data_IF_243573226640
#
_entry.id   IF_243573226640
#
_cell.length_a   1.000
_cell.length_b   1.000
_cell.length_c   1.000
_cell.angle_alpha   90.00
_cell.angle_beta   90.00
_cell.angle_gamma   90.00
#
_symmetry.space_group_name_H-M   'P 1'
#
loop_
_entity.id
_entity.type
_entity.pdbx_description
1 polymer ?
#
# COMPACT_ATOMS: atom_id res chain seq x y z
N UNK A 1 -7.18 -16.45 -8.46
CA UNK A 1 -5.95 -16.95 -8.14
C UNK A 1 -6.15 -17.13 -6.58
N UNK A 2 -6.06 -17.75 -5.80
CA UNK A 2 -6.36 -18.61 -4.31
C UNK A 2 -5.15 -17.73 -3.18
N UNK A 3 -5.63 -16.90 -2.29
CA UNK A 3 -3.97 -17.04 -1.37
C UNK A 3 -3.68 -18.17 -0.14
N UNK A 4 -2.32 -18.77 -0.83
CA UNK A 4 -2.23 -19.70 0.42
C UNK A 4 -1.48 -18.98 1.28
N UNK A 5 -1.79 -19.08 2.49
CA UNK A 5 -0.69 -18.81 3.89
C UNK A 5 -0.95 -20.14 4.87
N UNK A 6 0.56 -20.43 4.81
CA UNK A 6 1.27 -21.41 5.48
C UNK A 6 1.24 -20.86 7.36
N UNK A 7 0.75 -21.89 8.08
CA UNK A 7 1.33 -21.56 9.67
C UNK A 7 2.83 -22.17 10.03
N UNK A 8 3.71 -21.55 10.83
CA UNK A 8 4.43 -21.83 11.66
C UNK A 8 4.77 -22.48 12.53
N UNK A 9 5.15 -23.74 12.57
CA UNK A 9 5.40 -24.44 14.22
C UNK A 9 7.36 -24.16 14.14
N UNK A 10 7.16 -23.61 15.31
CA UNK A 10 8.93 -23.25 16.00
C UNK A 10 9.77 -25.31 15.91
N UNK A 11 10.60 -26.26 15.43
CA UNK A 11 11.91 -26.07 15.74
C UNK A 11 13.24 -26.17 15.25
N UNK A 12 13.96 -25.94 15.31
CA UNK A 12 15.36 -25.97 15.17
C UNK A 12 15.66 -27.27 14.86
N UNK A 13 15.77 -28.20 13.70
CA UNK A 13 16.62 -29.21 13.36
C UNK A 13 16.38 -29.85 11.94
N UNK A 14 17.42 -29.26 11.19
CA UNK A 14 17.27 -30.24 9.51
C UNK A 14 17.04 -31.36 9.84
N UNK A 15 16.29 -31.62 9.59
CA UNK A 15 15.17 -33.58 9.33
C UNK A 15 14.11 -33.35 8.34
N UNK A 16 14.29 -33.99 7.85
CA UNK A 16 13.48 -34.31 6.47
C UNK A 16 12.00 -34.86 7.08
N UNK A 17 11.17 -33.98 7.73
CA UNK A 17 10.06 -34.15 7.63
C UNK A 17 9.19 -34.49 6.36
N UNK A 18 8.08 -35.19 5.86
CA UNK A 18 7.29 -35.04 4.67
C UNK A 18 6.54 -33.53 5.13
N UNK A 19 6.72 -33.22 3.50
CA UNK A 19 5.79 -31.98 3.32
C UNK A 19 3.98 -32.30 3.43
N UNK A 20 3.92 -31.81 5.09
CA UNK A 20 2.08 -31.95 4.74
C UNK A 20 1.12 -31.48 3.95
N UNK A 21 0.63 -32.10 3.22
CA UNK A 21 -0.06 -31.46 2.11
C UNK A 21 -0.86 -30.60 2.96
N UNK A 22 -0.79 -28.83 2.07
CA UNK A 22 -0.99 -28.13 2.42
C UNK A 22 -2.73 -28.31 1.98
N UNK A 23 -3.38 -27.71 3.20
CA UNK A 23 -4.72 -28.10 3.26
C UNK A 23 -5.75 -26.37 3.06
N UNK A 24 -6.02 -26.01 1.72
CA UNK A 24 -6.99 -24.79 1.13
C UNK A 24 -8.11 -24.85 2.08
N UNK A 25 -7.69 -23.99 3.16
CA UNK A 25 -9.04 -23.38 3.80
C UNK A 25 -10.48 -22.62 3.54
N UNK A 26 -9.65 -21.39 2.79
CA UNK A 26 -10.87 -20.28 2.04
C UNK A 26 -9.87 -19.99 0.73
N UNK A 27 -10.57 -19.36 -0.46
CA UNK A 27 -10.67 -19.02 -1.29
C UNK A 27 -11.57 -17.65 -1.67
N UNK A 28 -11.43 -16.34 -2.08
CA UNK A 28 -12.13 -15.35 -2.25
C UNK A 28 -11.61 -14.73 -3.36
N UNK A 29 -12.76 -14.32 -4.45
CA UNK A 29 -12.30 -12.98 -5.43
C UNK A 29 -12.26 -11.74 -4.77
N UNK A 30 -10.96 -11.11 -4.67
CA UNK A 30 -10.68 -9.73 -3.85
C UNK A 30 -10.61 -8.58 -4.76
N UNK A 31 -10.36 -9.06 -6.08
CA UNK A 31 -9.99 -8.44 -7.32
C UNK A 31 -10.52 -8.69 -8.73
N UNK A 32 -10.61 -7.69 -9.76
CA UNK A 32 -11.14 -8.63 -10.67
C UNK A 32 -10.25 -9.24 -11.78
N UNK A 33 -8.79 -8.91 -11.56
CA UNK A 33 -8.03 -9.05 -12.75
C UNK A 33 -7.31 -8.35 -13.43
N UNK A 34 -6.52 -8.54 -14.70
CA UNK A 34 -6.23 -7.43 -15.18
C UNK A 34 -4.83 -8.33 -16.04
N UNK A 35 -4.30 -7.55 -17.34
CA UNK A 35 -2.99 -7.93 -18.13
C UNK A 35 -2.06 -8.15 -17.07
N UNK A 36 -1.81 -7.00 -15.58
CA UNK A 36 -0.46 -7.31 -14.79
C UNK A 36 -0.74 -7.82 -13.86
N UNK A 37 -2.42 -8.64 -13.72
CA UNK A 37 -2.61 -9.66 -12.98
C UNK A 37 -4.01 -8.74 -11.96
N UNK A 38 -4.25 -9.93 -10.96
CA UNK A 38 -5.54 -9.76 -10.23
C UNK A 38 -5.14 -9.05 -8.70
N UNK A 39 -4.25 -9.73 -8.11
CA UNK A 39 -3.73 -9.23 -7.30
C UNK A 39 -2.34 -9.37 -7.48
N UNK A 40 -1.54 -8.27 -6.45
CA UNK A 40 -0.03 -8.14 -6.65
C UNK A 40 0.82 -9.32 -6.11
N UNK A 41 1.59 -9.43 -6.33
CA UNK A 41 3.02 -10.50 -6.37
C UNK A 41 3.25 -10.84 -4.85
N UNK A 42 2.74 -9.45 -4.06
CA UNK A 42 2.96 -9.95 -2.76
C UNK A 42 1.45 -9.75 -1.88
N UNK A 43 1.17 -9.82 -0.19
CA UNK A 43 0.72 -9.15 1.05
C UNK A 43 1.48 -8.95 2.54
N UNK A 44 0.61 -8.35 3.17
CA UNK A 44 1.08 -8.00 4.01
C UNK A 44 0.21 -8.58 5.06
N UNK A 45 0.75 -8.91 6.35
CA UNK A 45 0.16 -10.00 7.04
C UNK A 45 -0.10 -9.38 8.51
N UNK A 46 -0.71 -9.03 9.47
CA UNK A 46 -0.52 -8.48 11.10
C UNK A 46 -1.76 -9.21 11.67
N UNK A 47 -1.38 -10.17 12.34
CA UNK A 47 -2.00 -10.59 13.65
C UNK A 47 -3.21 -12.01 12.58
N UNK A 48 -4.45 -11.34 12.85
CA UNK A 48 -5.67 -11.61 11.90
C UNK A 48 -5.79 -11.12 10.78
N UNK A 49 -5.02 -10.45 9.84
CA UNK A 49 -5.61 -9.36 9.09
C UNK A 49 -4.53 -9.35 7.84
N UNK A 50 -4.75 -9.72 6.86
CA UNK A 50 -4.46 -9.65 5.14
C UNK A 50 -4.63 -8.91 4.67
N UNK A 51 -3.77 -8.01 4.27
CA UNK A 51 -3.81 -6.67 3.34
C UNK A 51 -3.01 -7.03 2.07
N UNK A 52 -3.83 -6.58 0.79
CA UNK A 52 -3.67 -6.76 -0.41
C UNK A 52 -3.60 -5.50 -1.55
N UNK A 53 -3.07 -5.72 -2.30
CA UNK A 53 -2.94 -4.64 -3.48
C UNK A 53 -4.07 -5.65 -4.48
N UNK A 54 -5.35 -4.96 -5.43
CA UNK A 54 -5.59 -5.29 -6.24
C UNK A 54 -5.56 -4.65 -7.57
N UNK A 55 -4.97 -5.32 -8.99
CA UNK A 55 -4.30 -4.44 -9.86
C UNK A 55 -5.02 -3.69 -10.61
N UNK A 56 -6.24 -4.77 -11.27
CA UNK A 56 -7.72 -3.95 -12.19
C UNK A 56 -6.64 -3.42 -13.12
N UNK A 57 -5.62 -3.87 -14.14
CA UNK A 57 -5.07 -2.91 -15.21
C UNK A 57 -6.68 -3.11 -16.71
N UNK A 58 -7.40 -4.22 -16.31
CA UNK A 58 -8.03 -4.04 -17.39
C UNK A 58 -9.59 -3.57 -17.28
N UNK A 59 -9.55 -2.49 -16.06
CA UNK A 59 -10.38 -1.85 -15.52
C UNK A 59 -12.14 -2.13 -15.76
N UNK A 60 -11.98 -3.70 -15.44
CA UNK A 60 -13.08 -4.18 -14.70
C UNK A 60 -14.15 -3.71 -13.98
N UNK A 61 -15.23 -3.38 -13.67
CA UNK A 61 -16.24 -3.11 -12.81
C UNK A 61 -16.12 -3.73 -11.50
N UNK A 62 -15.48 -3.32 -10.30
CA UNK A 62 -15.60 -3.85 -9.14
C UNK A 62 -16.50 -2.87 -8.17
N UNK A 63 -17.26 -4.04 -7.22
CA UNK A 63 -17.73 -3.23 -6.35
C UNK A 63 -17.06 -3.54 -4.61
N UNK A 64 -16.49 -2.39 -4.18
CA UNK A 64 -16.31 -2.27 -3.02
C UNK A 64 -16.78 -2.61 -1.60
N UNK A 65 -16.36 -3.14 -0.39
CA UNK A 65 -16.77 -3.25 0.39
C UNK A 65 -15.93 -2.81 1.82
N UNK A 66 -16.83 -1.67 3.10
CA UNK A 66 -18.22 -2.25 2.78
C UNK A 66 -19.71 -0.60 1.96
N UNK A 67 -18.84 0.11 1.17
CA UNK A 67 -19.23 1.38 0.40
C UNK A 67 -20.15 0.81 -0.66
N UNK A 68 -20.00 0.03 -0.84
CA UNK A 68 -21.25 -0.73 -2.12
C UNK A 68 -20.82 0.50 -3.49
N UNK A 69 -19.49 1.13 -3.66
CA UNK A 69 -19.21 1.72 -4.78
C UNK A 69 -18.89 0.74 -6.00
N UNK A 70 -19.14 1.38 -7.10
CA UNK A 70 -18.66 0.42 -8.20
C UNK A 70 -17.16 1.22 -8.95
N UNK A 71 -15.81 0.55 -8.43
CA UNK A 71 -15.00 1.79 -9.05
C UNK A 71 -14.44 0.43 -10.16
N UNK A 72 -13.30 0.76 -10.68
CA UNK A 72 -12.35 0.24 -11.78
C UNK A 72 -10.95 0.76 -11.98
N UNK A 73 -10.82 1.35 -10.85
CA UNK A 73 -9.85 1.43 -10.33
C UNK A 73 -8.60 0.17 -9.50
N UNK A 74 -7.32 0.43 -9.38
CA UNK A 74 -6.93 -0.50 -8.75
C UNK A 74 -7.56 -0.43 -7.16
N UNK A 75 -7.41 -1.24 -6.12
CA UNK A 75 -8.40 -1.68 -5.25
C UNK A 75 -7.37 -1.93 -3.81
N UNK A 76 -6.75 -1.55 -2.87
CA UNK A 76 -6.51 -1.84 -1.61
C UNK A 76 -7.33 -2.05 -0.55
N UNK A 77 -6.93 -3.28 -0.16
CA UNK A 77 -8.16 -4.25 0.20
C UNK A 77 -7.48 -5.12 1.75
N UNK A 78 -8.11 -5.18 3.13
CA UNK A 78 -8.21 -6.25 4.14
C UNK A 78 -8.78 -6.96 4.24
N UNK A 79 -8.58 -8.20 4.59
CA UNK A 79 -9.51 -9.63 5.00
C UNK A 79 -9.50 -10.23 6.16
N UNK A 80 -9.65 -10.92 7.10
CA UNK A 80 -9.39 -11.99 8.21
C UNK A 80 -9.13 -12.94 7.34
N UNK A 81 -7.80 -13.30 7.84
CA UNK A 81 -7.07 -14.77 8.03
C UNK A 81 -8.16 -16.10 8.29
N UNK A 82 -8.86 -15.90 9.09
CA UNK A 82 -9.39 -17.14 9.29
C UNK A 82 -10.46 -17.48 8.51
N UNK A 83 -11.06 -16.88 7.74
CA UNK A 83 -12.07 -16.82 7.17
C UNK A 83 -12.78 -16.27 5.57
N UNK A 84 -11.54 -15.72 5.46
CA UNK A 84 -11.49 -14.61 3.85
C UNK A 84 -12.69 -13.49 4.05
N UNK A 85 -13.38 -13.39 5.23
CA UNK A 85 -14.33 -12.36 5.18
C UNK A 85 -13.60 -11.10 5.17
N UNK A 86 -14.08 -9.84 3.90
CA UNK A 86 -13.79 -8.84 3.88
C UNK A 86 -13.93 -7.72 5.19
N UNK A 87 -12.92 -6.97 5.46
CA UNK A 87 -13.01 -5.72 6.44
C UNK A 87 -13.37 -4.81 6.02
N UNK A 88 -12.27 -4.52 4.79
CA UNK A 88 -12.30 -3.30 3.80
C UNK A 88 -11.55 -3.59 2.64
N UNK A 89 -13.06 -2.60 2.02
CA UNK A 89 -11.68 -1.88 0.62
C UNK A 89 -12.03 -0.81 0.08
N UNK A 90 -10.93 -0.17 -0.41
CA UNK A 90 -10.65 1.02 -0.95
C UNK A 90 -10.13 1.38 -2.27
N UNK A 91 -10.29 2.18 -3.55
CA UNK A 91 -9.57 2.19 -4.74
C UNK A 91 -8.78 3.44 -4.06
N UNK A 92 -7.51 3.01 -5.43
CA UNK A 92 -6.52 3.28 -5.37
C UNK A 92 -6.69 5.15 -6.07
N UNK A 93 -6.03 5.99 -5.32
CA UNK A 93 -6.94 7.55 -5.33
C UNK A 93 -6.51 7.71 -6.73
N UNK A 94 -7.70 8.79 -7.14
CA UNK A 94 -7.18 9.49 -8.95
C UNK A 94 -7.38 9.04 -9.69
N UNK A 95 -7.88 7.64 -10.19
CA UNK A 95 -8.63 7.16 -10.80
C UNK A 95 -7.65 5.81 -11.33
N UNK A 96 -6.03 5.75 -10.47
CA UNK A 96 -4.90 5.51 -10.56
C UNK A 96 -4.98 4.15 -10.65
N UNK A 97 -3.86 3.23 -11.29
CA UNK A 97 -2.99 1.75 -11.27
C UNK A 97 -2.52 1.64 -10.43
N UNK A 98 -2.43 0.59 -9.65
CA UNK A 98 -1.75 0.04 -8.50
C UNK A 98 -1.11 -1.51 -8.65
N UNK A 99 0.50 -1.60 -9.00
CA UNK A 99 1.28 -3.06 -8.83
C UNK A 99 2.05 -3.06 -7.23
N UNK A 100 1.97 -2.35 -6.78
CA UNK A 100 2.93 -2.01 -5.74
C UNK A 100 2.42 -2.94 -4.59
N UNK A 101 3.24 -3.72 -3.98
CA UNK A 101 3.41 -4.12 -2.41
C UNK A 101 3.36 -3.92 -1.73
N UNK A 102 2.29 -4.04 -0.43
CA UNK A 102 1.97 -3.33 0.48
C UNK A 102 3.00 -3.78 1.89
N UNK A 103 3.24 -2.74 2.77
CA UNK A 103 3.77 -3.29 4.10
C UNK A 103 2.69 -2.50 5.52
N UNK A 104 2.89 -3.45 6.55
CA UNK A 104 2.11 -2.87 7.69
C UNK A 104 3.16 -2.32 8.50
N UNK A 105 3.30 -1.44 9.22
CA UNK A 105 4.12 -0.57 10.29
C UNK A 105 2.90 0.59 11.34
N UNK A 106 3.29 -0.34 12.27
CA UNK A 106 2.54 0.20 13.30
C UNK A 106 0.23 0.08 13.19
N UNK A 107 0.40 1.07 13.12
CA UNK A 107 -0.90 1.18 12.77
C UNK A 107 -1.52 1.40 11.23
N UNK A 108 -0.55 2.28 10.35
CA UNK A 108 -0.45 2.44 8.82
C UNK A 108 -0.48 1.15 8.42
N UNK A 109 -1.13 0.98 7.02
CA UNK A 109 -0.32 0.58 6.08
C UNK A 109 0.47 0.98 5.16
N UNK A 110 1.55 0.87 4.23
CA UNK A 110 2.32 1.68 3.25
C UNK A 110 2.21 0.50 1.94
N UNK A 111 1.62 1.82 1.09
CA UNK A 111 1.60 1.12 -0.41
C UNK A 111 1.42 2.15 -1.31
N UNK A 112 1.67 2.09 -2.41
CA UNK A 112 1.32 3.70 -4.01
C UNK A 112 0.40 2.74 -5.11
N UNK A 113 0.50 3.71 -6.40
CA UNK A 113 -0.16 3.52 -7.03
C UNK A 113 1.38 3.65 -7.89
N UNK A 114 1.08 3.36 -8.45
CA UNK A 114 2.21 3.25 -10.50
C UNK A 114 1.91 4.10 -11.07
N UNK A 115 0.59 4.72 -11.16
CA UNK A 115 0.54 5.98 -12.14
C UNK A 115 -0.88 6.20 -12.84
N UNK A 116 -1.28 7.25 -13.82
CA UNK A 116 -2.74 7.50 -14.10
C UNK A 116 -2.92 6.38 -14.69
N UNK A 117 -4.49 6.15 -14.79
CA UNK A 117 -4.83 5.35 -16.26
C UNK A 117 -5.58 6.29 -17.30
N UNK A 118 -5.07 5.56 -18.45
CA UNK A 118 -5.04 6.65 -19.62
C UNK A 118 -6.15 5.49 -20.83
N UNK A 119 -7.09 5.67 -21.01
CA UNK A 119 -8.15 4.71 -22.19
C UNK A 119 -6.69 4.74 -23.21
N UNK A 120 -6.93 3.32 -23.42
CA UNK A 120 -6.42 2.76 -24.75
C UNK A 120 -4.62 2.84 -24.67
N UNK A 121 -4.42 2.91 -22.77
CA UNK A 121 -3.07 2.99 -22.27
C UNK A 121 -2.43 1.17 -22.75
N UNK A 122 -1.82 0.23 -22.51
CA UNK A 122 -1.32 -1.19 -21.92
C UNK A 122 -0.52 -0.64 -20.67
N UNK A 123 -0.15 0.42 -20.32
CA UNK A 123 0.43 0.89 -18.89
C UNK A 123 0.15 2.27 -18.01
N UNK A 124 0.01 2.39 -17.05
CA UNK A 124 0.07 3.55 -16.13
C UNK A 124 0.77 4.92 -16.84
N UNK A 125 -0.01 6.01 -16.77
CA UNK A 125 0.98 7.91 -17.10
C UNK A 125 1.36 8.27 -15.83
N UNK A 126 2.33 9.00 -16.18
CA UNK A 126 2.56 9.82 -14.92
C UNK A 126 3.28 9.36 -13.63
N UNK A 127 3.87 9.66 -12.75
CA UNK A 127 4.44 9.37 -11.61
C UNK A 127 3.29 8.36 -10.90
N UNK A 128 4.20 8.35 -10.35
CA UNK A 128 2.99 6.99 -9.15
C UNK A 128 2.87 7.84 -7.68
N UNK A 129 2.35 7.10 -6.83
CA UNK A 129 2.28 8.06 -5.27
C UNK A 129 3.05 7.28 -4.54
N UNK A 130 3.28 7.36 -3.58
CA UNK A 130 3.45 6.62 -1.70
C UNK A 130 2.19 6.72 -1.37
N UNK A 131 1.53 6.13 -0.47
CA UNK A 131 0.34 6.16 0.07
C UNK A 131 0.40 5.39 1.01
N UNK A 132 -0.31 6.26 2.66
CA UNK A 132 -0.52 5.62 3.90
C UNK A 132 -1.52 5.76 4.15
N UNK A 133 -1.79 4.48 4.52
CA UNK A 133 -3.50 3.89 4.71
C UNK A 133 -3.76 3.60 6.00
N UNK A 134 -4.60 4.42 6.86
CA UNK A 134 -4.67 3.95 8.21
C UNK A 134 -5.48 1.85 8.20
N UNK A 135 -4.45 1.47 8.89
CA UNK A 135 -4.86 0.02 8.78
C UNK A 135 -6.40 -0.71 9.23
N UNK A 136 -7.43 0.00 9.96
CA UNK A 136 -8.84 -0.53 10.25
C UNK A 136 -9.66 -0.13 8.88
N UNK A 137 -9.70 1.12 8.41
CA UNK A 137 -10.48 1.85 7.93
C UNK A 137 -10.24 1.75 6.27
N UNK A 138 -8.65 1.15 6.01
CA UNK A 138 -8.28 1.84 4.69
C UNK A 138 -8.54 3.18 4.15
N UNK A 139 -8.69 4.35 4.85
CA UNK A 139 -8.83 5.49 4.91
C UNK A 139 -7.36 5.72 4.71
N UNK A 140 -6.96 7.08 3.19
CA UNK A 140 -5.86 7.62 3.08
C UNK A 140 -5.97 8.58 3.58
N UNK A 141 -4.60 8.91 4.39
CA UNK A 141 -4.44 9.72 5.50
C UNK A 141 -3.13 10.94 4.45
N UNK A 142 -2.14 10.36 4.09
CA UNK A 142 -1.44 11.06 3.40
C UNK A 142 -1.12 9.97 1.68
N UNK A 143 -0.78 10.86 0.98
CA UNK A 143 -0.14 10.37 -0.48
C UNK A 143 0.80 11.22 -0.72
N UNK A 144 1.99 11.05 -1.65
CA UNK A 144 3.08 11.65 -2.05
C UNK A 144 3.28 11.58 -3.38
N UNK A 145 2.73 12.00 -4.22
CA UNK A 145 3.52 12.36 -5.67
C UNK A 145 4.52 11.91 -6.03
N UNK A 146 5.45 10.98 -6.86
CA UNK A 146 6.87 10.74 -7.28
C UNK A 146 7.19 11.67 -8.38
N UNK A 147 8.59 10.76 -8.21
CA UNK A 147 9.40 11.67 -9.05
C UNK A 147 9.13 10.09 -10.70
N UNK A 148 8.71 8.98 -10.48
CA UNK A 148 8.71 8.30 -11.83
C UNK A 148 7.90 6.76 -11.16
N UNK A 149 7.45 5.91 -12.17
CA UNK A 149 6.90 4.65 -11.80
C UNK A 149 7.07 4.00 -10.45
N UNK A 150 6.51 3.80 -9.64
CA UNK A 150 6.71 2.89 -8.34
C UNK A 150 5.84 1.33 -8.23
N UNK A 151 6.49 0.77 -8.27
CA UNK A 151 6.12 -0.73 -8.41
C UNK A 151 7.51 -1.52 -7.48
N UNK A 152 8.41 -0.98 -6.22
CA UNK A 152 9.18 -1.61 -5.46
C UNK A 152 8.29 -1.73 -4.52
N UNK A 153 9.03 -2.98 -3.74
CA UNK A 153 8.41 -3.35 -2.51
C UNK A 153 9.08 -2.18 -1.70
N UNK A 154 8.46 -1.77 -0.47
CA UNK A 154 8.31 -1.12 1.14
C UNK A 154 9.80 -2.04 1.82
N UNK A 155 10.88 -0.94 2.33
CA UNK A 155 11.53 -1.99 3.37
C UNK A 155 11.13 -0.66 4.70
N UNK A 156 11.21 -1.30 6.02
CA UNK A 156 11.05 -0.69 6.89
C UNK A 156 11.65 -1.08 7.87
N UNK A 157 12.73 0.09 8.93
CA UNK A 157 13.73 -0.44 9.38
C UNK A 157 13.95 0.63 10.57
N UNK A 158 13.67 0.59 11.91
CA UNK A 158 14.26 1.46 13.18
C UNK A 158 13.32 2.74 12.68
N UNK A 159 12.52 3.01 11.80
CA UNK A 159 11.35 4.16 11.97
C UNK A 159 11.74 5.08 9.95
N UNK A 160 12.82 4.12 9.13
CA UNK A 160 13.12 4.65 8.23
C UNK A 160 12.13 3.89 7.10
N UNK A 161 11.38 3.83 7.02
CA UNK A 161 11.00 3.98 5.36
C UNK A 161 11.51 4.28 3.85
N UNK A 162 12.12 2.92 3.22
CA UNK A 162 12.56 3.03 2.10
C UNK A 162 12.42 2.34 0.76
N UNK A 163 12.23 3.21 -0.15
CA UNK A 163 11.76 2.29 -1.79
C UNK A 163 12.57 2.79 -2.94
N UNK A 164 12.26 2.56 -4.12
CA UNK A 164 12.76 2.77 -5.36
C UNK A 164 11.78 3.02 -6.38
N UNK A 165 11.55 4.32 -6.92
CA UNK A 165 11.03 4.45 -8.44
C UNK A 165 11.79 3.93 -9.53
N UNK A 166 11.24 4.20 -10.74
CA UNK A 166 11.55 4.30 -12.25
C UNK A 166 11.80 2.92 -12.51
N UNK A 167 10.69 2.17 -12.30
CA UNK A 167 10.72 0.78 -12.67
C UNK A 167 10.52 0.84 -14.01
N UNK A 168 10.90 0.53 -15.35
CA UNK A 168 11.25 0.02 -16.51
C UNK A 168 10.55 -1.64 -16.94
N UNK A 169 9.30 -1.71 -18.09
CA UNK A 169 8.48 -3.12 -18.69
C UNK A 169 7.77 -2.63 -19.82
N UNK A 170 6.56 -2.24 -19.10
CA UNK A 170 5.48 -1.91 -20.64
C UNK A 170 5.73 -0.61 -20.41
N UNK A 171 5.87 0.02 -19.35
CA UNK A 171 6.17 1.57 -18.66
C UNK A 171 7.55 1.90 -19.88
N UNK A 172 7.49 3.10 -20.07
CA UNK A 172 9.11 3.93 -20.93
C UNK A 172 9.76 3.89 -19.64
N UNK A 173 11.29 3.51 -20.00
CA UNK A 173 12.24 3.73 -19.49
C UNK A 173 12.43 4.98 -18.78
N UNK A 174 12.35 5.14 -17.41
CA UNK A 174 12.42 6.68 -16.69
C UNK A 174 13.64 6.56 -15.35
N UNK A 175 14.38 7.89 -15.58
CA UNK A 175 15.38 7.62 -14.33
C UNK A 175 14.24 7.73 -12.62
N UNK A 176 14.86 6.90 -12.04
CA UNK A 176 13.93 7.16 -10.85
C UNK A 176 14.88 7.18 -9.73
N UNK A 177 14.16 7.48 -8.46
CA UNK A 177 14.97 7.84 -7.12
C UNK A 177 14.94 6.90 -6.07
N UNK A 178 15.93 6.60 -4.89
CA UNK A 178 15.96 6.16 -3.65
C UNK A 178 15.59 6.83 -2.86
N UNK A 179 14.06 6.27 -2.21
CA UNK A 179 13.69 7.38 -1.29
C UNK A 179 14.02 6.65 0.19
N UNK A 180 14.08 7.27 1.34
CA UNK A 180 14.03 7.55 2.25
C UNK A 180 13.11 8.57 3.01
N UNK A 181 12.08 8.07 3.80
CA UNK A 181 11.60 8.76 4.83
C UNK A 181 11.73 8.12 6.21
N UNK A 182 11.49 9.25 7.28
CA UNK A 182 12.11 9.12 8.55
C UNK A 182 10.17 9.18 9.00
N UNK A 183 9.97 7.86 9.63
CA UNK A 183 8.51 8.06 10.55
C UNK A 183 8.68 7.99 12.05
N UNK A 184 9.86 8.42 12.37
CA UNK A 184 10.34 8.24 13.85
C UNK A 184 11.07 9.44 14.45
N UNK A 185 10.79 10.78 14.80
CA UNK A 185 10.93 11.13 16.48
C UNK A 185 9.97 12.67 15.92
N UNK A 186 9.15 12.77 17.16
CA UNK A 186 8.65 14.38 17.57
C UNK A 186 9.84 15.87 16.70
N UNK A 187 9.10 16.86 15.78
CA UNK A 187 10.16 17.96 15.59
C UNK A 187 10.98 18.16 17.19
N UNK A 188 12.44 18.05 17.17
CA UNK A 188 13.14 19.07 18.42
C UNK A 188 12.00 19.88 18.53
N UNK A 189 11.48 20.32 19.77
CA UNK A 189 10.92 21.56 20.41
C UNK A 189 12.04 22.84 20.18
N UNK A 190 11.48 23.64 19.69
CA UNK A 190 12.09 24.93 19.01
C UNK A 190 13.00 25.16 20.06
N UNK A 191 13.98 24.88 20.49
CA UNK A 191 15.02 25.09 20.76
C UNK A 191 15.72 26.83 20.03
N UNK A 192 15.54 27.41 20.65
CA UNK A 192 15.73 29.15 19.84
C UNK A 192 17.51 29.16 19.20
N UNK A 193 17.47 28.95 18.21
CA UNK A 193 18.47 29.98 17.45
C UNK A 193 18.06 30.36 16.07
N UNK A 194 17.81 31.70 15.55
CA UNK A 194 17.33 32.27 14.68
C UNK A 194 17.98 32.09 13.24
N UNK A 195 16.96 31.86 12.28
CA UNK A 195 17.58 31.76 10.67
C UNK A 195 16.49 32.16 10.08
N UNK A 196 15.72 33.17 9.73
CA UNK A 196 14.87 33.51 8.97
C UNK A 196 14.79 32.90 7.28
N UNK A 197 13.74 32.28 7.08
CA UNK A 197 13.00 32.76 5.36
C UNK A 197 11.95 31.82 5.55
N UNK A 198 10.70 32.24 5.18
CA UNK A 198 9.49 31.39 4.34
C UNK A 198 8.35 31.11 5.16
N UNK A 199 8.10 31.65 6.25
CA UNK A 199 6.62 31.01 7.01
C UNK A 199 4.94 31.88 5.84
N UNK A 200 4.59 30.48 6.10
CA UNK A 200 2.95 31.03 6.08
C UNK A 200 2.36 29.54 6.00
N UNK A 201 2.66 28.21 5.13
CA UNK A 201 2.14 27.57 5.00
C UNK A 201 2.10 26.10 5.83
N UNK A 202 3.44 26.25 6.40
CA UNK A 202 3.77 24.90 7.19
C UNK A 202 3.31 24.85 8.57
N UNK A 203 3.22 26.27 8.92
CA UNK A 203 2.36 26.56 10.45
C UNK A 203 0.79 26.10 10.08
N UNK A 204 0.33 26.24 9.23
CA UNK A 204 -1.22 26.09 9.29
C UNK A 204 -1.49 24.51 8.87
N UNK A 205 -0.58 23.15 8.46
CA UNK A 205 -0.64 22.56 8.50
C UNK A 205 -0.29 21.37 9.49
N UNK A 206 0.53 21.79 10.96
CA UNK A 206 0.98 21.85 12.04
C UNK A 206 -0.03 21.88 12.80
N UNK A 207 -0.60 22.93 12.58
CA UNK A 207 -1.73 23.16 13.83
C UNK A 207 -3.35 22.29 13.28
N UNK A 208 -3.62 21.71 12.57
CA UNK A 208 -4.39 20.96 11.80
C UNK A 208 -4.13 19.83 12.23
N UNK A 209 -3.04 19.37 12.36
CA UNK A 209 -2.36 17.58 12.77
C UNK A 209 -2.43 17.99 14.32
N UNK A 210 -2.68 18.93 15.01
CA UNK A 210 -2.58 18.89 16.75
C UNK A 210 -4.08 19.07 16.94
N UNK A 211 -4.80 19.38 16.23
CA UNK A 211 -6.18 19.56 16.51
C UNK A 211 -6.87 17.70 16.39
N UNK A 212 -6.52 17.50 15.29
CA UNK A 212 -6.97 15.90 14.67
C UNK A 212 -6.44 14.60 16.24
N UNK A 213 -5.68 15.01 17.14
CA UNK A 213 -4.87 14.39 18.07
C UNK A 213 -6.03 14.53 19.53
N UNK A 214 -6.78 15.74 19.71
CA UNK A 214 -7.50 15.64 20.51
C UNK A 214 -8.56 15.34 20.64
N UNK A 215 -9.10 14.58 19.45
CA UNK A 215 -10.70 14.24 19.74
C UNK A 215 -10.93 12.77 19.49
N UNK A 216 -9.82 11.95 19.74
CA UNK A 216 -9.63 10.46 19.63
C UNK A 216 -9.14 10.01 20.96
#
# INVERSE_FOLDING_TARGET
MAIILQKRSKRHSASSRPVSKGLMLWAINAAPGGLEGGLSWGVAVEKDTVYYTGINTDRHNFTLFPSNETVSNSIFGAINLKDGSTKWQIAAPRNMSSTVILVVVKDVVLTGTSGDWVEGSLYAKEPGDFIALNKFTGEIFRYDVLDAFFHAGIAVVKGYVMFGTGYGGLEPLQNGSFHVLNIGSTPPASGSDAGNAGGNNVEKQADELDRLRDEL
#
